data_IF_502401662484
#
_entry.id   IF_502401662484
#
_cell.length_a   1.000
_cell.length_b   1.000
_cell.length_c   1.000
_cell.angle_alpha   90.00
_cell.angle_beta   90.00
_cell.angle_gamma   90.00
#
_symmetry.space_group_name_H-M   'P 1'
#
loop_
_entity.id
_entity.type
_entity.pdbx_description
1 polymer ?
#
# COMPACT_ATOMS: atom_id res chain seq x y z
N UNK A 1 -2.90 23.90 13.86
CA UNK A 1 -3.05 22.09 14.45
C UNK A 1 -1.91 21.51 14.05
N UNK A 2 -1.50 20.44 14.61
CA UNK A 2 -0.21 19.55 14.07
C UNK A 2 -1.06 18.50 13.57
N UNK A 3 -0.77 18.49 12.09
CA UNK A 3 -1.40 17.41 11.12
C UNK A 3 -0.11 16.60 10.87
N UNK A 4 0.79 15.82 12.03
CA UNK A 4 1.76 14.70 11.66
C UNK A 4 1.52 14.00 12.34
N UNK A 5 1.91 12.24 12.30
CA UNK A 5 2.25 11.02 13.23
C UNK A 5 3.95 11.85 14.55
N UNK A 6 2.63 11.25 15.77
CA UNK A 6 3.53 11.36 16.77
C UNK A 6 4.75 10.36 17.02
N UNK A 7 6.11 10.68 17.17
CA UNK A 7 7.03 9.57 17.63
C UNK A 7 7.07 9.37 19.07
N UNK A 8 7.41 7.94 19.40
CA UNK A 8 7.21 7.58 20.41
C UNK A 8 8.57 6.75 20.64
N UNK A 9 9.73 6.61 21.68
CA UNK A 9 10.83 6.23 21.92
C UNK A 9 10.42 4.73 23.13
N UNK A 10 10.42 3.68 22.35
CA UNK A 10 10.03 2.62 23.11
C UNK A 10 11.00 1.72 23.95
N UNK A 11 11.28 1.81 24.89
CA UNK A 11 12.69 1.44 25.66
C UNK A 11 12.06 0.13 26.43
N UNK A 12 10.94 -0.43 26.19
CA UNK A 12 10.06 -1.54 27.22
C UNK A 12 9.84 -2.76 26.48
N UNK A 13 9.21 -3.58 26.86
CA UNK A 13 9.30 -5.20 26.23
C UNK A 13 8.36 -5.41 24.86
N UNK A 14 8.30 -6.24 24.27
CA UNK A 14 7.10 -6.79 23.10
C UNK A 14 5.97 -6.62 23.91
N UNK A 15 5.99 -7.68 24.17
CA UNK A 15 4.69 -7.44 25.26
C UNK A 15 3.74 -6.43 25.56
N UNK A 16 4.34 -5.07 26.43
CA UNK A 16 4.01 -3.95 26.58
C UNK A 16 4.08 -3.38 25.18
N UNK A 17 4.54 -3.61 24.30
CA UNK A 17 4.36 -2.78 22.82
C UNK A 17 3.19 -3.05 22.23
N UNK A 18 2.18 -4.35 22.58
CA UNK A 18 1.52 -5.04 21.54
C UNK A 18 0.49 -4.67 22.86
N UNK A 19 0.36 -4.21 23.95
CA UNK A 19 -0.81 -4.14 25.32
C UNK A 19 -0.98 -2.34 24.60
N UNK A 20 0.39 -1.81 24.77
CA UNK A 20 0.39 -0.01 23.99
C UNK A 20 -0.79 -0.33 22.76
N UNK A 21 -0.33 -0.84 21.78
CA UNK A 21 -1.17 -0.73 20.98
C UNK A 21 -2.19 -1.28 20.57
N UNK A 22 -2.92 -2.25 21.64
CA UNK A 22 -4.48 -2.56 21.29
C UNK A 22 -4.92 -1.09 22.36
N UNK A 23 -4.25 -0.56 23.16
CA UNK A 23 -5.04 0.58 23.65
C UNK A 23 -5.01 1.58 23.03
N UNK A 24 -3.77 1.99 22.08
CA UNK A 24 -4.72 3.09 21.11
C UNK A 24 -5.51 2.26 20.14
N UNK A 25 -5.78 1.26 19.43
CA UNK A 25 -7.07 0.81 18.74
C UNK A 25 -8.13 1.37 19.09
N UNK A 26 -8.20 1.42 20.49
CA UNK A 26 -9.08 1.98 21.28
C UNK A 26 -10.01 3.54 20.54
N UNK A 27 -8.97 3.91 20.52
CA UNK A 27 -9.21 5.87 20.19
C UNK A 27 -9.12 5.98 18.31
N UNK A 28 -8.79 4.55 17.32
CA UNK A 28 -8.62 4.87 16.22
C UNK A 28 -6.84 4.90 15.80
N UNK A 29 -6.28 5.07 16.89
CA UNK A 29 -4.93 4.97 16.07
C UNK A 29 -4.41 4.05 16.25
N UNK A 30 -3.19 4.01 15.36
CA UNK A 30 -2.36 2.76 15.23
C UNK A 30 -0.36 3.05 15.59
N UNK A 31 0.10 2.13 16.12
CA UNK A 31 1.74 2.19 15.71
C UNK A 31 2.18 1.36 14.85
N UNK A 32 2.95 2.20 14.54
CA UNK A 32 4.61 1.54 13.23
C UNK A 32 5.65 1.45 14.04
N UNK A 33 6.42 0.18 14.39
CA UNK A 33 8.23 0.18 14.46
C UNK A 33 8.61 1.00 13.38
N UNK A 34 9.00 1.96 13.06
CA UNK A 34 10.50 2.33 12.83
C UNK A 34 11.92 2.00 12.96
N UNK A 35 12.82 2.35 12.16
CA UNK A 35 14.38 1.86 12.84
C UNK A 35 14.78 2.35 14.08
N UNK A 36 14.48 3.45 14.60
CA UNK A 36 14.63 4.77 15.74
C UNK A 36 13.30 4.94 16.60
N UNK A 37 12.06 5.02 16.09
CA UNK A 37 10.86 5.08 16.86
C UNK A 37 9.79 4.56 16.25
N UNK A 38 8.80 4.24 17.57
CA UNK A 38 7.58 4.07 17.30
C UNK A 38 6.71 5.29 16.55
N UNK A 39 6.46 5.45 15.44
CA UNK A 39 5.38 6.30 15.02
C UNK A 39 3.81 5.75 15.15
N UNK A 40 3.18 7.00 16.12
CA UNK A 40 1.74 6.97 16.27
C UNK A 40 1.21 7.93 15.25
N UNK A 41 -0.16 7.45 14.65
CA UNK A 41 -0.73 7.84 13.88
C UNK A 41 -2.20 7.55 13.79
N UNK A 42 -3.29 8.25 13.19
CA UNK A 42 -4.39 7.55 12.87
C UNK A 42 -4.71 6.45 12.40
N UNK A 43 -5.13 5.38 12.15
CA UNK A 43 -5.74 4.06 11.28
C UNK A 43 -5.51 4.62 9.75
N UNK A 44 -4.67 4.99 9.32
CA UNK A 44 -4.12 5.31 7.80
C UNK A 44 -4.63 3.85 6.69
N UNK A 45 -5.60 3.30 6.36
CA UNK A 45 -6.10 2.73 5.92
C UNK A 45 -5.81 3.25 4.02
N UNK A 46 -4.49 2.89 3.17
CA UNK A 46 -4.36 3.02 2.42
C UNK A 46 -5.61 2.50 0.94
N UNK A 47 -5.99 1.21 1.35
CA UNK A 47 -6.98 0.67 0.49
C UNK A 47 -8.37 1.39 0.63
N UNK A 48 -8.70 1.61 1.79
CA UNK A 48 -9.92 2.94 1.74
C UNK A 48 -9.25 4.15 1.12
N UNK A 49 -8.77 4.96 1.36
CA UNK A 49 -8.17 6.17 0.54
C UNK A 49 -8.38 6.09 -0.97
N UNK A 50 -7.52 5.13 -1.20
CA UNK A 50 -7.42 4.57 -3.27
C UNK A 50 -9.00 3.99 -3.51
N UNK A 51 -10.12 3.67 -2.77
CA UNK A 51 -11.43 3.29 -2.88
C UNK A 51 -12.07 4.74 -2.59
N UNK A 52 -12.25 5.69 -2.07
CA UNK A 52 -12.46 7.23 -1.78
C UNK A 52 -12.21 7.64 -3.15
N UNK A 53 -11.12 7.47 -3.12
CA UNK A 53 -10.27 8.37 -4.73
C UNK A 53 -11.37 7.80 -6.41
N UNK A 54 -11.04 6.46 -6.52
CA UNK A 54 -11.72 5.54 -6.92
C UNK A 54 -12.90 6.14 -7.59
N UNK A 55 -14.00 6.31 -6.34
CA UNK A 55 -15.49 6.37 -6.59
C UNK A 55 -15.49 7.91 -6.92
N UNK A 56 -14.75 8.84 -6.69
CA UNK A 56 -14.85 10.20 -6.94
C UNK A 56 -14.32 10.49 -8.35
N UNK A 57 -13.67 10.25 -8.63
CA UNK A 57 -12.99 9.54 -10.49
C UNK A 57 -13.82 9.43 -11.28
N UNK A 58 -14.87 7.69 -10.69
CA UNK A 58 -15.81 7.66 -11.62
C UNK A 58 -16.61 7.90 -11.73
N UNK A 59 -17.67 9.04 -10.77
CA UNK A 59 -18.60 10.41 -11.06
C UNK A 59 -18.42 11.11 -11.80
N UNK A 60 -17.47 11.66 -12.40
CA UNK A 60 -16.64 12.85 -12.88
C UNK A 60 -16.11 12.02 -14.68
N UNK A 61 -15.86 10.61 -14.53
CA UNK A 61 -15.11 10.03 -16.01
C UNK A 61 -16.42 10.05 -16.71
N UNK A 62 -16.11 9.95 -18.08
CA UNK A 62 -17.38 9.78 -19.08
C UNK A 62 -17.74 8.42 -18.96
N UNK A 63 -16.85 7.82 -19.07
CA UNK A 63 -16.39 5.95 -18.97
C UNK A 63 -16.93 5.30 -17.86
N UNK A 64 -17.14 5.82 -17.04
CA UNK A 64 -17.56 5.49 -15.49
C UNK A 64 -17.04 4.37 -14.72
N UNK A 65 -16.57 3.73 -15.42
CA UNK A 65 -15.04 2.41 -14.29
C UNK A 65 -13.73 3.50 -14.76
N UNK A 66 -13.62 3.04 -13.41
CA UNK A 66 -11.83 3.95 -13.37
C UNK A 66 -11.28 2.51 -13.18
N UNK A 67 -10.14 1.97 -13.92
CA UNK A 67 -9.09 0.65 -13.71
C UNK A 67 -8.39 1.52 -12.91
N UNK A 68 -7.84 0.48 -11.55
CA UNK A 68 -6.62 1.09 -11.11
C UNK A 68 -5.60 0.00 -10.79
N UNK A 69 -4.07 0.47 -11.08
CA UNK A 69 -2.93 -0.11 -10.96
C UNK A 69 -2.69 0.58 -9.80
N UNK A 70 -2.39 -0.88 -8.56
CA UNK A 70 -1.67 -0.26 -7.25
C UNK A 70 -0.23 -1.06 -7.38
N UNK A 71 0.63 0.14 -6.91
CA UNK A 71 1.81 -0.31 -6.94
C UNK A 71 2.67 -0.08 -5.46
N UNK A 72 3.50 -0.81 -4.99
CA UNK A 72 3.99 -0.96 -3.68
C UNK A 72 4.90 -2.00 -3.58
N UNK A 73 6.10 -1.82 -2.45
CA UNK A 73 7.44 -2.65 -2.01
C UNK A 73 7.13 -2.96 -0.31
N UNK A 74 6.40 -2.69 0.60
CA UNK A 74 6.46 -3.11 1.44
C UNK A 74 5.01 -3.35 2.24
N UNK A 75 4.86 -4.27 3.56
CA UNK A 75 3.83 -4.64 4.03
C UNK A 75 2.43 -3.90 4.02
N UNK A 76 2.64 -2.68 4.40
CA UNK A 76 1.68 -1.20 4.32
C UNK A 76 1.14 -0.77 3.26
N UNK A 77 1.36 -1.88 1.82
CA UNK A 77 0.67 -1.60 0.58
C UNK A 77 0.05 -2.49 0.67
N UNK A 78 -0.14 -3.56 1.48
CA UNK A 78 -0.55 -4.83 0.69
C UNK A 78 -2.28 -4.77 0.44
N UNK A 79 -2.66 -3.98 1.45
CA UNK A 79 -4.32 -3.55 1.56
C UNK A 79 -5.03 -3.06 0.11
N UNK A 80 -3.77 -1.82 -0.30
CA UNK A 80 -4.04 -1.39 -1.31
C UNK A 80 -4.06 -2.14 -2.79
N UNK A 81 -3.16 -3.38 -2.99
CA UNK A 81 -2.41 -4.25 -3.74
C UNK A 81 -3.61 -5.25 -3.87
N UNK A 82 -4.10 -5.67 -2.75
CA UNK A 82 -5.09 -6.57 -2.95
C UNK A 82 -6.72 -6.45 -3.41
N UNK A 83 -6.71 -4.55 -3.03
CA UNK A 83 -7.97 -4.04 -3.43
C UNK A 83 -8.05 -3.78 -5.00
N UNK A 84 -6.94 -2.94 -5.34
CA UNK A 84 -6.95 -2.74 -6.93
C UNK A 84 -7.17 -3.82 -7.74
N UNK A 85 -7.49 -3.17 -9.50
CA UNK A 85 -7.84 -4.55 -10.51
C UNK A 85 -6.69 -5.29 -10.78
N UNK A 86 -5.20 -4.49 -10.55
CA UNK A 86 -3.72 -5.38 -10.22
C UNK A 86 -3.36 -4.25 -9.53
N UNK A 87 -2.46 -5.19 -8.75
CA UNK A 87 -1.07 -4.94 -8.16
C UNK A 87 -0.11 -5.11 -8.57
N UNK A 88 1.10 -4.23 -8.13
CA UNK A 88 2.35 -3.98 -8.78
C UNK A 88 3.21 -4.13 -7.08
N UNK A 89 4.25 -5.52 -6.70
CA UNK A 89 5.21 -5.49 -6.41
C UNK A 89 6.20 -5.37 -6.44
N UNK A 90 6.74 -4.40 -6.15
CA UNK A 90 8.46 -4.00 -6.40
C UNK A 90 9.07 -4.50 -5.33
N UNK A 91 10.38 -5.21 -6.12
CA UNK A 91 11.40 -5.35 -5.44
C UNK A 91 12.09 -5.36 -4.35
N UNK A 92 11.46 -5.57 -2.99
CA UNK A 92 12.34 -4.71 -1.91
C UNK A 92 13.64 -5.05 -1.40
N UNK A 93 14.52 -4.49 -1.17
CA UNK A 93 15.66 -4.93 -0.30
C UNK A 93 15.59 -5.37 1.14
N UNK A 94 14.39 -4.87 1.31
CA UNK A 94 14.18 -5.44 3.01
C UNK A 94 13.91 -7.12 3.27
N UNK A 95 13.64 -7.56 2.65
CA UNK A 95 13.46 -8.98 2.79
C UNK A 95 11.84 -9.87 3.63
N UNK A 96 11.13 -9.01 4.01
CA UNK A 96 9.92 -8.36 4.22
C UNK A 96 9.01 -9.59 3.34
N UNK A 97 8.14 -10.23 3.77
CA UNK A 97 7.29 -11.02 2.89
C UNK A 97 6.36 -10.05 2.81
N UNK A 98 5.66 -10.09 1.01
CA UNK A 98 4.95 -9.58 0.45
C UNK A 98 3.68 -10.85 0.17
N UNK A 99 3.00 -11.51 1.25
CA UNK A 99 1.96 -12.31 1.22
C UNK A 99 0.15 -11.26 0.42
N UNK A 100 0.35 -11.94 -0.81
CA UNK A 100 -0.81 -11.29 -1.42
C UNK A 100 -2.00 -12.33 -1.61
N UNK A 101 -3.28 -12.10 -1.48
CA UNK A 101 -4.35 -12.53 -1.37
C UNK A 101 -4.85 -13.54 -2.97
N UNK A 102 -4.05 -13.29 -4.07
CA UNK A 102 -4.09 -13.81 -5.07
C UNK A 102 -2.77 -13.32 -6.20
N UNK A 103 -2.06 -14.24 -6.57
CA UNK A 103 -1.29 -13.82 -7.59
C UNK A 103 -1.63 -13.61 -8.90
N UNK A 104 -3.03 -14.18 -9.02
CA UNK A 104 -3.22 -13.84 -10.64
C UNK A 104 -3.78 -12.19 -10.69
N UNK A 105 -3.39 -11.61 -9.91
CA UNK A 105 -4.28 -10.06 -10.27
C UNK A 105 -2.61 -9.20 -9.51
N UNK A 106 -1.26 -9.79 -9.55
CA UNK A 106 -0.24 -9.59 -8.92
C UNK A 106 0.96 -9.54 -9.90
N UNK A 107 1.81 -8.20 -10.28
CA UNK A 107 2.79 -8.54 -11.10
C UNK A 107 3.73 -8.53 -10.11
N UNK A 108 5.10 -8.99 -9.94
CA UNK A 108 6.07 -8.90 -9.31
C UNK A 108 7.33 -8.10 -9.97
N UNK A 109 7.96 -7.90 -9.79
CA UNK A 109 9.39 -6.88 -10.63
C UNK A 109 10.22 -7.47 -10.06
N UNK A 110 11.53 -7.63 -10.97
CA UNK A 110 13.02 -8.11 -10.96
C UNK A 110 13.64 -6.92 -10.35
N UNK A 111 13.40 -6.07 -10.66
CA UNK A 111 14.20 -4.86 -10.09
C UNK A 111 13.58 -4.02 -9.10
N UNK A 112 14.56 -3.40 -8.08
CA UNK A 112 13.72 -2.82 -7.24
C UNK A 112 13.73 -0.92 -7.59
N UNK A 113 13.08 -0.65 -6.78
CA UNK A 113 12.48 1.18 -6.90
C UNK A 113 11.97 1.62 -8.41
N UNK A 114 12.63 2.42 -8.54
CA UNK A 114 12.29 3.07 -9.74
C UNK A 114 12.24 2.17 -10.71
N UNK A 115 13.54 1.55 -11.26
CA UNK A 115 13.68 0.57 -12.30
C UNK A 115 12.40 -0.80 -12.34
N UNK A 116 11.98 -1.34 -11.37
CA UNK A 116 10.87 -1.67 -11.41
C UNK A 116 9.65 -1.60 -11.50
N UNK A 117 9.33 0.07 -10.88
CA UNK A 117 8.47 0.84 -11.67
C UNK A 117 7.76 0.63 -13.09
N UNK A 118 9.26 0.86 -13.69
CA UNK A 118 9.25 1.24 -15.07
C UNK A 118 9.53 -0.07 -15.96
N UNK A 119 9.61 -1.42 -15.35
CA UNK A 119 9.64 -2.71 -15.56
C UNK A 119 8.11 -3.17 -15.97
N UNK A 120 7.44 -2.88 -14.69
CA UNK A 120 6.21 -3.33 -14.65
C UNK A 120 4.85 -2.90 -15.21
N UNK A 121 5.19 -0.92 -15.42
CA UNK A 121 4.11 -0.45 -15.68
C UNK A 121 4.35 -0.46 -17.59
N UNK A 122 5.66 -0.44 -18.30
CA UNK A 122 5.97 -0.45 -19.27
C UNK A 122 5.31 -1.91 -19.52
N UNK A 123 5.71 -3.16 -19.33
CA UNK A 123 4.97 -4.41 -19.44
C UNK A 123 3.42 -4.22 -19.14
N UNK A 124 2.70 -3.60 -18.11
CA UNK A 124 1.52 -3.16 -18.50
C UNK A 124 0.77 -2.95 -19.55
N UNK A 125 1.36 -1.47 -19.77
CA UNK A 125 0.99 -0.71 -20.97
C UNK A 125 1.31 -1.55 -22.57
N UNK A 126 1.49 -1.97 -22.49
CA UNK A 126 1.99 -2.80 -23.56
C UNK A 126 1.32 -3.88 -23.85
N UNK A 127 0.97 -4.83 -22.58
CA UNK A 127 -0.28 -6.07 -22.98
C UNK A 127 -1.33 -5.20 -23.17
N UNK A 128 -1.30 -4.00 -22.39
CA UNK A 128 -3.61 -3.15 -22.60
C UNK A 128 -2.79 -2.89 -23.95
N UNK A 129 -2.20 -2.27 -24.22
CA UNK A 129 -2.23 -2.00 -26.34
C UNK A 129 -2.52 -2.66 -27.20
N UNK A 130 -1.68 -4.31 -26.71
CA UNK A 130 -1.92 -5.44 -27.70
C UNK A 130 -3.44 -6.04 -27.54
N UNK A 131 -3.91 -6.14 -26.07
CA UNK A 131 -5.36 -6.61 -26.02
C UNK A 131 -6.53 -5.40 -26.41
N UNK A 132 -5.83 -4.54 -26.27
CA UNK A 132 -7.73 -2.97 -27.24
C UNK A 132 -7.69 -3.03 -28.57
N UNK A 133 -6.58 -3.80 -29.17
CA UNK A 133 -6.60 -3.52 -30.92
C UNK A 133 -6.78 -2.24 -31.09
N UNK A 134 -6.43 -0.83 -31.35
CA UNK A 134 -6.15 -0.12 -31.17
C UNK A 134 -4.76 -0.30 -32.69
#
# INVERSE_FOLDING_TARGET
DRLASEPVSWDDSDERFNDFAKQLAGFDLGCVRGGRFVQVAGRFDKAGAMQALLRRYEKIWPGGRVWCLAIGDAPNDLGMLNTADMGVVIKASHGLPMPVDSEASIVRTTQPGPEGWCEAVTAILEQWRNNTGE
#
